data_IF_539258846710
#
_entry.id   IF_539258846710
#
_cell.length_a   1.000
_cell.length_b   1.000
_cell.length_c   1.000
_cell.angle_alpha   90.00
_cell.angle_beta   90.00
_cell.angle_gamma   90.00
#
_symmetry.space_group_name_H-M   'P 1'
#
loop_
_entity.id
_entity.type
_entity.pdbx_description
1 polymer ?
#
# COMPACT_ATOMS: atom_id res chain seq x y z
N UNK A 1 0.50 9.26 19.96
CA UNK A 1 1.41 8.96 18.62
C UNK A 1 1.49 7.73 17.86
N UNK A 2 1.11 7.68 16.93
CA UNK A 2 0.85 5.73 16.05
C UNK A 2 2.52 6.12 15.50
N UNK A 3 2.80 4.71 15.83
CA UNK A 3 4.31 4.15 15.29
C UNK A 3 4.16 2.38 15.21
N UNK A 4 4.85 2.25 14.09
CA UNK A 4 4.74 0.96 13.67
C UNK A 4 5.36 0.39 12.80
N UNK A 5 6.61 -0.29 13.27
CA UNK A 5 8.06 -0.81 12.88
C UNK A 5 6.89 -1.63 11.25
N UNK A 6 8.27 -1.63 10.25
CA UNK A 6 7.49 -2.71 9.10
C UNK A 6 7.68 -3.68 9.53
N UNK A 7 6.65 -4.88 8.98
CA UNK A 7 6.46 -6.23 9.45
C UNK A 7 7.51 -7.46 8.67
N UNK A 8 7.89 -7.04 7.20
CA UNK A 8 8.93 -7.59 6.17
C UNK A 8 10.17 -6.84 6.02
N UNK A 9 11.01 -6.37 6.89
CA UNK A 9 12.41 -6.26 6.53
C UNK A 9 12.77 -7.12 5.28
N UNK A 10 13.33 -6.52 4.11
CA UNK A 10 13.68 -7.31 2.90
C UNK A 10 14.96 -8.17 3.58
N UNK A 11 15.74 -8.90 2.66
CA UNK A 11 16.97 -9.45 3.10
C UNK A 11 18.05 -9.21 3.11
N UNK A 12 18.23 -7.73 2.63
CA UNK A 12 19.22 -6.70 2.70
C UNK A 12 19.03 -5.84 3.84
N UNK A 13 17.92 -5.56 4.07
CA UNK A 13 17.65 -4.94 5.17
C UNK A 13 17.97 -5.55 6.92
N UNK A 14 17.81 -6.87 6.73
CA UNK A 14 17.84 -7.86 7.93
C UNK A 14 19.46 -8.26 7.40
N UNK A 15 20.09 -8.40 6.57
CA UNK A 15 21.76 -8.90 6.15
C UNK A 15 22.79 -7.62 6.72
N UNK A 16 22.32 -6.55 6.12
CA UNK A 16 22.96 -5.21 6.66
C UNK A 16 22.87 -4.62 7.15
N UNK A 17 21.41 -4.34 7.55
CA UNK A 17 21.32 -3.26 8.88
C UNK A 17 20.56 -3.75 9.85
N UNK A 18 20.85 -5.23 9.87
CA UNK A 18 20.41 -5.89 10.95
C UNK A 18 18.27 -5.72 11.85
N UNK A 19 17.80 -5.03 10.63
CA UNK A 19 16.43 -4.81 11.03
C UNK A 19 15.70 -5.95 11.38
N UNK A 20 14.80 -5.72 12.27
CA UNK A 20 13.89 -7.18 12.78
C UNK A 20 12.72 -6.49 12.21
N UNK A 21 11.95 -7.09 11.55
CA UNK A 21 9.96 -7.12 11.43
C UNK A 21 9.52 -6.91 12.69
N UNK A 22 8.67 -5.69 13.03
CA UNK A 22 7.30 -5.70 13.91
C UNK A 22 6.67 -7.08 13.71
N UNK A 23 6.07 -7.03 15.15
CA UNK A 23 4.33 -7.96 15.36
C UNK A 23 3.50 -7.39 15.06
N UNK A 24 3.27 -6.25 15.07
CA UNK A 24 1.59 -5.67 15.39
C UNK A 24 1.57 -4.98 14.07
N UNK A 25 0.46 -4.85 13.24
CA UNK A 25 -0.06 -4.13 12.46
C UNK A 25 -1.27 -3.64 12.77
N UNK A 26 -1.56 -2.48 12.41
CA UNK A 26 -3.03 -1.57 12.89
C UNK A 26 -3.59 -0.86 12.48
N UNK A 27 -4.85 -0.68 12.17
CA UNK A 27 -5.14 0.47 11.41
C UNK A 27 -5.21 2.05 12.32
N UNK A 28 -5.28 2.82 11.86
CA UNK A 28 -5.07 3.79 12.57
C UNK A 28 -6.39 4.80 12.20
N UNK A 29 -6.91 5.31 12.99
CA UNK A 29 -8.32 5.71 13.24
C UNK A 29 -7.77 7.78 12.73
N UNK A 30 -8.21 8.06 12.04
CA UNK A 30 -8.34 9.30 11.58
C UNK A 30 -10.01 10.45 11.64
N UNK A 31 -9.46 11.67 11.90
CA UNK A 31 -11.09 12.15 11.56
C UNK A 31 -11.64 11.94 9.94
N UNK A 32 -10.97 12.05 9.13
CA UNK A 32 -10.73 11.51 7.93
C UNK A 32 -11.22 9.70 7.04
N UNK A 33 -11.02 9.28 8.44
CA UNK A 33 -11.52 7.62 8.31
C UNK A 33 -10.54 6.83 8.84
N UNK A 34 -10.33 5.64 8.47
CA UNK A 34 -9.39 4.48 8.87
C UNK A 34 -8.35 4.84 8.11
N UNK A 35 -7.10 4.63 8.43
CA UNK A 35 -5.89 4.69 7.55
C UNK A 35 -5.39 3.40 7.70
N UNK A 36 -4.23 2.70 7.08
CA UNK A 36 -3.43 1.41 7.26
C UNK A 36 -1.45 1.81 6.78
N UNK A 37 -0.59 1.25 6.85
CA UNK A 37 0.46 1.95 6.27
C UNK A 37 1.36 0.55 6.38
N UNK A 38 1.68 0.47 5.09
CA UNK A 38 2.76 -0.66 4.76
C UNK A 38 3.93 -0.51 4.00
N UNK A 39 5.47 -0.61 5.06
CA UNK A 39 6.18 -0.29 4.49
C UNK A 39 6.97 -0.62 3.40
N UNK A 40 6.76 -0.06 2.29
CA UNK A 40 7.76 -0.59 0.97
C UNK A 40 7.59 -2.19 0.56
N UNK A 41 8.15 -2.95 1.03
CA UNK A 41 8.29 -4.29 0.94
C UNK A 41 6.95 -4.87 1.46
N UNK A 42 6.26 -5.06 2.35
CA UNK A 42 5.20 -4.55 3.34
C UNK A 42 3.80 -4.92 2.35
N UNK A 43 3.91 -3.84 1.17
CA UNK A 43 2.94 -4.09 0.36
C UNK A 43 2.85 -5.06 -0.59
N UNK A 44 3.88 -5.80 -1.22
CA UNK A 44 4.23 -7.61 -1.59
C UNK A 44 3.19 -8.43 -1.06
N UNK A 45 2.94 -8.14 0.25
CA UNK A 45 2.46 -9.40 0.76
C UNK A 45 0.87 -9.07 0.87
N UNK A 46 -0.51 -10.19 0.76
CA UNK A 46 -1.45 -9.88 0.29
C UNK A 46 -2.34 -9.52 1.56
N UNK A 47 -1.63 -10.34 2.85
CA UNK A 47 -2.46 -10.98 3.67
C UNK A 47 -2.31 -9.44 4.68
N UNK A 48 -1.52 -8.54 4.78
CA UNK A 48 -1.53 -7.19 5.16
C UNK A 48 -2.29 -6.14 4.85
N UNK A 49 -2.22 -5.67 3.69
CA UNK A 49 -3.24 -5.13 3.35
C UNK A 49 -4.51 -5.43 3.54
N UNK A 50 -4.64 -7.45 3.27
CA UNK A 50 -5.97 -7.69 3.79
C UNK A 50 -6.49 -7.39 5.24
N UNK A 51 -5.56 -7.68 6.07
CA UNK A 51 -5.98 -7.42 7.85
C UNK A 51 -5.95 -6.12 8.22
N UNK A 52 -5.33 -4.70 7.33
CA UNK A 52 -5.69 -3.53 7.52
C UNK A 52 -6.78 -3.31 6.98
N UNK A 53 -7.41 -3.75 6.11
CA UNK A 53 -8.94 -3.37 5.30
C UNK A 53 -10.36 -3.91 6.32
N UNK A 54 -9.73 -5.26 6.71
CA UNK A 54 -10.44 -5.97 7.65
C UNK A 54 -10.55 -5.10 8.96
N UNK A 55 -9.91 -4.28 9.13
CA UNK A 55 -9.85 -3.84 10.51
C UNK A 55 -10.28 -2.36 10.42
N UNK A 56 -10.86 -2.18 9.00
CA UNK A 56 -12.07 -0.88 8.35
C UNK A 56 -11.10 0.23 7.82
N UNK A 57 -9.69 0.06 7.47
CA UNK A 57 -8.89 0.95 6.57
C UNK A 57 -9.58 0.96 5.12
N UNK A 58 -9.43 1.83 4.95
CA UNK A 58 -9.84 2.51 3.49
C UNK A 58 -9.06 2.97 2.52
N UNK A 59 -7.98 3.58 3.18
CA UNK A 59 -6.69 4.21 2.65
C UNK A 59 -5.26 3.48 2.78
N UNK A 60 -4.65 2.72 2.59
CA UNK A 60 -3.47 1.82 2.50
C UNK A 60 -2.17 3.18 2.03
N UNK A 61 -1.07 3.74 3.07
CA UNK A 61 -0.05 4.34 2.67
C UNK A 61 0.67 3.74 2.12
N UNK A 62 1.71 3.66 1.80
CA UNK A 62 2.98 3.03 1.24
C UNK A 62 4.25 4.05 0.83
N UNK A 63 5.34 4.16 1.97
CA UNK A 63 6.04 4.75 1.42
C UNK A 63 6.75 3.98 0.81
N UNK A 64 8.17 4.26 -0.09
CA UNK A 64 8.87 2.92 -0.17
C UNK A 64 10.14 3.82 -0.72
N UNK A 65 11.07 3.22 -0.90
CA UNK A 65 12.42 3.44 -1.38
C UNK A 65 12.97 2.12 -2.28
N UNK A 66 13.24 2.35 -3.68
CA UNK A 66 13.84 1.29 -4.63
C UNK A 66 15.00 2.34 -5.71
N UNK A 67 16.36 1.18 -5.72
CA UNK A 67 17.47 1.78 -6.68
C UNK A 67 16.63 1.74 -8.01
N UNK A 68 16.14 0.51 -8.16
CA UNK A 68 15.71 0.63 -9.70
C UNK A 68 14.16 0.09 -10.52
N UNK A 69 14.09 0.33 -11.77
CA UNK A 69 12.80 -0.16 -12.28
C UNK A 69 12.17 -1.38 -11.57
N UNK A 70 12.95 -2.00 -11.86
CA UNK A 70 12.03 -3.00 -11.44
C UNK A 70 11.74 -3.76 -9.64
N UNK A 71 11.88 -3.01 -9.38
CA UNK A 71 11.77 -3.07 -7.95
C UNK A 71 10.91 -2.09 -7.16
N UNK A 72 11.17 -1.12 -7.92
CA UNK A 72 9.63 -0.24 -8.17
C UNK A 72 8.45 -0.67 -8.74
N UNK A 73 8.23 -1.54 -9.74
CA UNK A 73 7.43 -2.11 -10.45
C UNK A 73 6.70 -3.52 -9.89
N UNK A 74 7.55 -4.11 -8.73
CA UNK A 74 6.88 -4.92 -7.77
C UNK A 74 5.92 -4.12 -6.84
N UNK A 75 6.33 -3.34 -6.24
CA UNK A 75 5.57 -2.13 -5.18
C UNK A 75 4.64 -2.09 -5.89
N UNK A 76 4.36 -1.36 -7.19
CA UNK A 76 3.51 -0.40 -7.69
C UNK A 76 2.87 -1.33 -8.44
N UNK A 77 2.87 -2.85 -8.61
CA UNK A 77 1.96 -3.51 -9.15
C UNK A 77 0.62 -4.07 -7.93
N UNK A 78 1.87 -4.83 -7.20
CA UNK A 78 1.45 -4.86 -5.42
C UNK A 78 0.40 -4.10 -4.91
N UNK A 79 1.01 -2.65 -5.11
CA UNK A 79 -0.28 -1.94 -4.28
C UNK A 79 -1.48 -1.47 -5.11
N UNK A 80 -1.33 -1.56 -7.09
CA UNK A 80 -2.37 -1.63 -7.55
C UNK A 80 -3.51 -2.68 -7.47
N UNK A 81 -2.92 -3.99 -7.28
CA UNK A 81 -3.15 -5.17 -7.02
C UNK A 81 -4.37 -5.10 -5.43
N UNK A 82 -3.87 -4.45 -4.69
CA UNK A 82 -4.18 -4.40 -3.15
C UNK A 82 -5.69 -3.35 -3.13
N UNK A 83 -5.58 -2.06 -3.78
CA UNK A 83 -6.65 -0.84 -4.28
C UNK A 83 -7.69 -1.99 -5.20
N UNK A 84 -7.66 -2.80 -5.69
CA UNK A 84 -8.58 -4.00 -6.49
C UNK A 84 -8.95 -4.62 -5.29
N UNK A 85 -8.49 -5.73 -5.21
CA UNK A 85 -8.91 -6.60 -4.27
C UNK A 85 -9.70 -6.35 -3.20
N UNK A 86 -8.87 -5.33 -2.08
CA UNK A 86 -9.35 -5.10 -1.14
C UNK A 86 -10.89 -3.74 -1.49
N UNK A 87 -10.91 -3.50 -2.40
CA UNK A 87 -11.73 -2.56 -2.96
C UNK A 87 -11.20 -0.99 -2.04
N UNK A 88 -10.24 -0.35 -2.17
CA UNK A 88 -9.64 0.41 -1.04
C UNK A 88 -8.90 1.81 -1.85
N UNK A 89 -8.70 2.37 -1.25
CA UNK A 89 -7.51 3.42 -2.23
C UNK A 89 -6.26 2.98 -1.64
N UNK A 90 -5.19 3.48 -2.52
CA UNK A 90 -3.99 3.03 -1.88
C UNK A 90 -3.05 4.26 -2.59
N UNK A 91 -1.80 4.81 -1.92
CA UNK A 91 -1.62 6.02 -1.90
C UNK A 91 0.19 5.35 -1.73
N UNK A 92 0.78 5.63 -2.93
CA UNK A 92 2.39 5.30 -2.49
C UNK A 92 3.44 6.78 -2.61
N UNK A 93 4.18 6.68 -2.04
CA UNK A 93 5.32 7.78 -2.06
C UNK A 93 6.48 6.83 -2.07
N UNK A 94 7.54 7.51 -2.52
CA UNK A 94 8.71 6.88 -3.45
C UNK A 94 9.74 8.28 -3.25
N UNK A 95 10.71 8.07 -3.02
CA UNK A 95 11.91 8.67 -2.97
C UNK A 95 12.44 8.67 -4.22
N UNK A 96 13.10 9.96 -5.03
CA UNK A 96 13.88 9.62 -5.97
C UNK A 96 15.10 10.71 -6.28
N UNK A 97 16.18 10.28 -7.14
CA UNK A 97 17.40 11.43 -7.26
C UNK A 97 18.65 10.48 -6.58
N UNK A 98 19.27 11.33 -5.70
CA UNK A 98 20.60 10.24 -5.48
C UNK A 98 21.40 11.19 -4.25
N UNK A 99 21.96 10.09 -3.16
CA UNK A 99 22.15 10.64 -2.23
C UNK A 99 24.13 10.07 -2.34
N UNK A 100 24.94 10.56 -2.92
CA UNK A 100 26.01 9.82 -3.09
C UNK A 100 26.73 9.80 -2.09
N UNK A 101 26.62 10.22 -1.11
CA UNK A 101 27.31 10.05 0.54
C UNK A 101 27.01 9.26 0.68
N UNK A 102 25.90 8.45 0.81
CA UNK A 102 24.81 7.74 1.93
C UNK A 102 25.02 6.40 1.09
N UNK A 103 25.34 5.42 2.24
CA UNK A 103 25.79 4.36 1.16
C UNK A 103 24.11 3.32 1.46
N UNK A 104 24.16 2.59 0.31
CA UNK A 104 23.11 2.69 -0.20
C UNK A 104 21.56 2.88 -0.91
N UNK A 105 22.11 4.31 -0.92
CA UNK A 105 21.04 5.43 -1.30
C UNK A 105 21.96 6.16 -2.85
N UNK A 106 22.71 5.58 -3.15
CA UNK A 106 23.54 6.00 -4.36
C UNK A 106 22.46 6.15 -5.96
N UNK A 107 21.37 5.49 -5.96
CA UNK A 107 20.76 5.90 -6.72
C UNK A 107 18.84 5.12 -6.47
N UNK A 108 17.65 6.44 -6.79
CA UNK A 108 16.61 5.93 -6.45
C UNK A 108 15.93 6.06 -7.90
N UNK A 109 15.26 5.09 -7.67
CA UNK A 109 14.19 4.80 -8.54
C UNK A 109 12.36 5.13 -7.77
N UNK A 110 11.64 6.23 -8.38
CA UNK A 110 10.47 6.53 -7.71
C UNK A 110 9.88 7.29 -9.42
N UNK A 111 8.39 6.39 -8.64
CA UNK A 111 7.21 7.57 -9.45
C UNK A 111 5.87 6.99 -8.30
N UNK A 112 5.30 8.27 -7.47
CA UNK A 112 5.12 8.52 -6.56
C UNK A 112 3.04 8.54 -7.43
N UNK A 113 2.30 7.40 -6.65
CA UNK A 113 0.53 7.43 -7.23
C UNK A 113 -0.11 7.12 -6.58
N UNK A 114 -1.62 7.80 -6.39
CA UNK A 114 -2.61 7.50 -5.55
C UNK A 114 -3.66 6.71 -6.67
N UNK A 115 -3.29 5.62 -6.39
CA UNK A 115 -4.69 3.99 -7.05
C UNK A 115 -5.91 4.20 -6.13
N UNK A 116 -6.68 4.04 -7.15
CA UNK A 116 -8.36 3.18 -7.15
C UNK A 116 -8.48 2.10 -6.94
N UNK A 117 -9.50 1.24 -6.76
CA UNK A 117 -10.51 0.49 -7.74
C UNK A 117 -10.50 0.58 -9.25
N UNK A 118 -11.17 -0.43 -9.62
CA UNK A 118 -11.18 -0.28 -10.59
C UNK A 118 -12.36 -1.00 -11.11
N UNK A 119 -13.57 0.28 -11.11
CA UNK A 119 -14.98 0.25 -11.72
C UNK A 119 -15.24 1.56 -11.90
N UNK A 120 -16.56 1.48 -12.12
CA UNK A 120 -17.46 2.78 -13.08
C UNK A 120 -17.19 4.11 -12.55
N UNK A 121 -16.90 3.99 -11.06
CA UNK A 121 -17.07 4.96 -10.03
C UNK A 121 -15.85 5.37 -9.60
N UNK A 122 -14.19 5.12 -10.54
CA UNK A 122 -13.45 5.43 -10.49
C UNK A 122 -12.32 5.76 -11.82
N UNK A 123 -11.43 6.23 -11.53
CA UNK A 123 -10.18 6.31 -12.50
C UNK A 123 -10.73 5.10 -13.52
N UNK A 124 -10.52 5.57 -15.13
CA UNK A 124 -10.62 4.37 -15.77
C UNK A 124 -9.02 3.58 -15.85
N UNK A 125 -8.19 3.86 -15.27
CA UNK A 125 -7.38 2.99 -15.34
C UNK A 125 -6.86 2.59 -14.14
N UNK A 126 -7.52 3.00 -13.06
CA UNK A 126 -7.07 2.54 -11.34
C UNK A 126 -6.17 3.87 -11.23
N UNK A 127 -5.97 4.63 -11.36
CA UNK A 127 -5.13 5.59 -10.91
C UNK A 127 -5.70 7.21 -10.89
N UNK A 128 -5.61 7.46 -9.68
CA UNK A 128 -6.19 8.77 -9.62
C UNK A 128 -5.32 10.21 -10.00
N UNK A 129 -4.28 10.05 -9.68
CA UNK A 129 -2.81 10.91 -9.83
C UNK A 129 -1.92 9.47 -9.91
N UNK A 130 -0.85 10.17 -10.48
CA UNK A 130 0.51 9.82 -10.94
C UNK A 130 1.53 11.04 -11.11
N UNK A 131 3.02 11.06 -10.74
CA UNK A 131 3.99 11.71 -10.89
C UNK A 131 5.01 11.27 -11.70
N UNK A 132 5.50 12.62 -12.23
CA UNK A 132 6.37 12.34 -13.36
C UNK A 132 7.84 11.12 -13.37
N UNK A 133 8.04 10.09 -13.66
CA UNK A 133 9.25 9.52 -13.14
C UNK A 133 10.16 10.40 -12.44
N UNK A 134 11.11 9.49 -11.49
CA UNK A 134 12.18 10.65 -11.15
C UNK A 134 12.18 11.90 -10.82
N UNK A 135 11.02 12.29 -11.17
CA UNK A 135 10.75 14.02 -10.56
C UNK A 135 10.27 14.34 -9.03
N UNK A 136 10.93 15.17 -8.69
CA UNK A 136 10.39 15.56 -7.43
C UNK A 136 8.85 16.62 -7.42
N UNK A 137 7.79 15.68 -7.14
CA UNK A 137 6.60 16.45 -7.43
C UNK A 137 5.70 16.16 -6.47
N UNK A 138 4.49 17.22 -6.19
CA UNK A 138 3.24 16.73 -5.19
C UNK A 138 2.08 16.37 -6.42
N UNK A 139 1.83 15.50 -6.03
CA UNK A 139 0.46 15.30 -6.47
C UNK A 139 -0.56 14.96 -5.57
N UNK A 140 -1.74 15.55 -6.29
CA UNK A 140 -3.17 15.49 -5.29
C UNK A 140 -4.41 14.66 -5.85
N UNK A 141 -5.51 13.99 -5.38
CA UNK A 141 -6.30 13.81 -5.72
C UNK A 141 -7.82 14.00 -4.80
N UNK A 142 -9.05 14.16 -5.21
CA UNK A 142 -9.77 14.08 -4.26
C UNK A 142 -10.32 12.09 -4.61
N UNK A 143 -10.62 11.71 -3.51
CA UNK A 143 -11.18 10.46 -3.03
C UNK A 143 -12.28 10.32 -2.08
N UNK A 144 -12.91 9.90 -2.38
CA UNK A 144 -14.39 9.61 -1.75
C UNK A 144 -14.83 8.44 -1.80
N UNK A 145 -15.33 8.41 -0.25
CA UNK A 145 -15.61 6.95 0.56
C UNK A 145 -17.09 6.42 -0.03
N UNK A 146 -17.76 7.26 -0.45
CA UNK A 146 -18.97 6.61 -0.84
C UNK A 146 -19.12 5.87 -2.27
N UNK A 147 -17.84 6.40 -3.59
CA UNK A 147 -17.55 5.19 -4.21
C UNK A 147 -16.77 3.93 -4.15
N UNK A 148 -16.32 3.97 -2.79
CA UNK A 148 -15.76 2.72 -2.00
C UNK A 148 -17.00 1.74 -1.59
N UNK A 149 -17.74 2.55 -0.67
CA UNK A 149 -19.03 2.15 -0.26
C UNK A 149 -20.05 1.17 -1.46
N UNK A 150 -20.41 2.32 -2.82
CA UNK A 150 -20.90 1.61 -3.67
C UNK A 150 -20.01 0.52 -4.62
N UNK A 151 -18.87 0.86 -4.77
CA UNK A 151 -18.68 -0.73 -5.19
C UNK A 151 -18.46 -2.04 -4.47
N UNK A 152 -18.24 -1.61 -3.11
CA UNK A 152 -18.62 -2.86 -2.34
C UNK A 152 -20.04 -3.70 -2.10
N UNK A 153 -20.87 -2.66 -2.24
CA UNK A 153 -22.27 -2.80 -2.31
C UNK A 153 -23.00 -3.56 -3.75
N UNK A 154 -22.74 -2.43 -5.02
CA UNK A 154 -23.26 -2.67 -6.14
C UNK A 154 -22.10 -2.49 -6.98
N UNK A 155 -21.13 -2.62 -6.54
CA UNK A 155 -20.26 -3.09 -8.04
C UNK A 155 -20.20 -3.75 -9.15
N UNK A 156 -19.10 -4.03 -10.18
CA UNK A 156 -19.44 -4.62 -11.42
C UNK A 156 -18.83 -6.07 -10.34
N UNK A 157 -18.29 -6.16 -9.84
CA UNK A 157 -17.44 -6.93 -8.27
C UNK A 157 -17.63 -6.58 -7.00
N UNK A 158 -17.96 -7.33 -6.03
CA UNK A 158 -18.10 -7.09 -4.82
C UNK A 158 -17.16 -8.06 -4.07
N UNK A 159 -15.88 -7.79 -4.50
CA UNK A 159 -14.82 -9.09 -3.98
C UNK A 159 -14.59 -9.36 -2.67
N UNK A 160 -14.78 -7.95 -1.82
CA UNK A 160 -14.62 -8.13 -0.12
C UNK A 160 -16.36 -8.93 0.24
N UNK A 161 -17.19 -9.17 -0.29
CA UNK A 161 -18.61 -9.58 0.16
C UNK A 161 -18.15 -10.83 -0.56
N UNK A 162 -17.88 -11.02 -1.47
CA UNK A 162 -17.52 -12.89 -1.92
C UNK A 162 -16.64 -14.19 -1.91
N UNK A 163 -15.77 -12.95 -0.08
CA UNK A 163 -14.63 -13.94 0.24
C UNK A 163 -15.66 -15.32 0.82
N UNK A 164 -14.76 -16.89 0.20
CA UNK A 164 -15.02 -17.76 0.78
C UNK A 164 -14.65 -17.91 2.53
N UNK A 165 -15.29 -17.09 3.61
CA UNK A 165 -14.59 -17.54 4.59
C UNK A 165 -14.76 -18.84 5.35
N UNK A 166 -15.68 -19.63 4.55
CA UNK A 166 -15.69 -21.40 5.14
C UNK A 166 -14.56 -22.21 4.38
N UNK A 167 -14.20 -21.52 3.75
CA UNK A 167 -12.63 -22.06 2.85
C UNK A 167 -11.43 -21.59 3.31
N UNK A 168 -11.38 -20.33 3.54
CA UNK A 168 -9.98 -19.13 3.41
C UNK A 168 -9.62 -18.46 4.95
N UNK A 169 -9.47 -18.85 5.85
CA UNK A 169 -9.35 -16.99 6.55
C UNK A 169 -7.95 -17.02 6.67
N UNK A 170 -7.91 -15.37 6.98
CA UNK A 170 -6.51 -14.29 7.40
C UNK A 170 -6.32 -14.15 8.75
N UNK A 171 -5.59 -14.76 9.40
CA UNK A 171 -5.35 -14.76 10.75
C UNK A 171 -4.14 -14.51 11.42
N UNK A 172 -4.00 -13.21 12.04
CA UNK A 172 -3.27 -12.94 12.71
C UNK A 172 -2.61 -13.68 14.32
N UNK A 173 -1.80 -14.52 13.79
CA UNK A 173 -0.98 -15.44 15.22
C UNK A 173 0.05 -14.04 16.41
N UNK A 174 -0.75 -14.21 17.28
CA UNK A 174 -0.21 -13.48 18.42
C UNK A 174 1.43 -13.87 18.31
N UNK A 175 2.59 -13.72 18.73
CA UNK A 175 3.81 -14.12 19.42
C UNK A 175 3.52 -14.53 21.00
N UNK A 176 3.52 -15.93 20.96
CA UNK A 176 3.52 -16.18 22.40
C UNK A 176 4.88 -16.17 23.00
#
# INVERSE_FOLDING_TARGET
>A
IYEQPKIHPTPDERYWWNISGGDELNAIPTDCGSIGVLICYDSEFPELARHLVDQGANILFVPFCTAERQSYLRVRYCCQARAVENQCYVVMSGNVGNLPRVENMDIQYGQSCILTPCDFCFSRDGIAADSTPNCEQVIWADLRYENLFKSRHSGTVINLKDRRHDLFSVVWHKKI
#
